data_IF_616375651897
#
_entry.id   IF_616375651897
#
_cell.length_a   1.000
_cell.length_b   1.000
_cell.length_c   1.000
_cell.angle_alpha   90.00
_cell.angle_beta   90.00
_cell.angle_gamma   90.00
#
_symmetry.space_group_name_H-M   'P 1'
#
loop_
_entity.id
_entity.type
_entity.pdbx_description
1 polymer ?
#
# COMPACT_ATOMS: atom_id res chain seq x y z
N UNK A 1 -6.57 -19.89 -8.57
CA UNK A 1 -5.26 -20.42 -9.38
C UNK A 1 -5.71 -21.03 -11.15
N UNK A 2 -6.78 -21.19 -11.37
CA UNK A 2 -7.06 -21.49 -12.80
C UNK A 2 -7.48 -20.47 -13.27
N UNK A 3 -8.16 -18.95 -12.80
CA UNK A 3 -7.70 -18.19 -13.96
C UNK A 3 -6.70 -17.31 -14.88
N UNK A 4 -5.50 -17.29 -13.83
CA UNK A 4 -4.46 -17.04 -14.52
C UNK A 4 -3.99 -17.73 -15.47
N UNK A 5 -4.06 -18.68 -16.16
CA UNK A 5 -3.67 -19.71 -16.17
C UNK A 5 -4.57 -19.81 -17.82
N UNK A 6 -5.57 -18.96 -17.71
CA UNK A 6 -6.84 -19.22 -18.91
C UNK A 6 -6.24 -17.61 -19.74
N UNK A 7 -5.63 -16.74 -19.26
CA UNK A 7 -5.41 -15.55 -19.55
C UNK A 7 -3.99 -15.82 -19.71
N UNK A 8 -3.04 -16.50 -19.29
CA UNK A 8 -1.40 -17.26 -20.06
C UNK A 8 -2.09 -17.62 -21.64
N UNK A 9 -3.22 -18.15 -21.65
CA UNK A 9 -2.98 -19.16 -22.45
C UNK A 9 -3.95 -18.96 -23.51
N UNK A 10 -4.37 -17.54 -23.60
CA UNK A 10 -5.19 -16.40 -24.61
C UNK A 10 -4.00 -15.71 -25.35
N UNK A 11 -2.91 -15.20 -24.73
CA UNK A 11 -2.15 -14.67 -25.01
C UNK A 11 -0.98 -15.00 -25.80
N UNK A 12 -1.08 -16.21 -26.04
CA UNK A 12 -0.29 -17.45 -26.99
C UNK A 12 -0.68 -17.41 -28.29
N UNK A 13 -2.00 -17.09 -28.93
CA UNK A 13 -2.09 -16.75 -30.15
C UNK A 13 -2.16 -15.37 -31.22
N UNK A 14 -1.17 -13.97 -29.59
CA UNK A 14 -0.68 -13.15 -30.34
C UNK A 14 0.75 -13.14 -30.75
N UNK A 15 1.09 -13.95 -31.59
CA UNK A 15 2.55 -13.65 -32.11
C UNK A 15 2.48 -14.77 -33.27
N UNK A 16 2.27 -14.44 -34.44
CA UNK A 16 2.38 -14.77 -35.89
C UNK A 16 2.58 -13.47 -36.57
N UNK A 17 3.67 -12.34 -36.44
CA UNK A 17 3.54 -11.56 -37.23
C UNK A 17 4.96 -11.91 -37.90
N UNK A 18 4.93 -11.93 -39.34
CA UNK A 18 5.76 -11.81 -39.81
C UNK A 18 6.38 -13.12 -40.11
N UNK A 19 5.93 -13.68 -41.27
CA UNK A 19 6.04 -15.07 -42.67
C UNK A 19 5.59 -14.19 -43.76
N UNK A 20 6.11 -13.10 -44.13
CA UNK A 20 5.15 -12.83 -45.47
C UNK A 20 6.57 -11.17 -45.94
N UNK A 21 7.26 -10.62 -45.03
CA UNK A 21 8.49 -10.00 -45.80
C UNK A 21 8.91 -10.91 -46.83
N UNK A 22 9.25 -12.22 -46.55
CA UNK A 22 10.33 -13.40 -47.50
C UNK A 22 9.08 -13.18 -49.43
N UNK A 23 7.62 -12.82 -48.63
CA UNK A 23 6.87 -13.25 -50.14
C UNK A 23 7.04 -11.98 -51.00
N UNK A 24 7.20 -10.37 -50.14
CA UNK A 24 7.59 -9.62 -51.52
C UNK A 24 8.79 -9.36 -52.35
N UNK A 25 9.71 -9.47 -50.94
CA UNK A 25 11.23 -9.84 -51.45
C UNK A 25 11.13 -10.92 -52.79
N UNK A 26 10.87 -12.03 -52.53
CA UNK A 26 10.49 -12.97 -53.15
C UNK A 26 10.05 -12.65 -54.73
N UNK A 27 8.73 -12.04 -54.87
CA UNK A 27 8.09 -11.77 -56.08
C UNK A 27 8.82 -10.51 -56.63
N UNK A 28 9.62 -9.40 -56.23
CA UNK A 28 10.44 -9.00 -57.30
C UNK A 28 11.78 -9.80 -57.48
N UNK A 29 12.55 -10.55 -56.64
CA UNK A 29 13.46 -11.51 -57.47
C UNK A 29 13.64 -12.20 -58.28
N UNK A 30 11.68 -13.18 -58.07
CA UNK A 30 11.59 -13.97 -59.35
C UNK A 30 11.31 -12.90 -60.84
N UNK A 31 10.86 -11.78 -60.51
CA UNK A 31 10.86 -11.32 -61.75
C UNK A 31 12.28 -11.06 -62.76
N UNK A 32 13.51 -10.60 -61.84
CA UNK A 32 14.55 -10.71 -62.38
C UNK A 32 15.71 -12.32 -62.65
N UNK A 33 15.27 -13.14 -61.90
CA UNK A 33 15.60 -14.32 -62.46
C UNK A 33 15.55 -15.05 -63.54
N UNK A 34 16.74 -15.39 -64.25
CA UNK A 34 16.52 -16.02 -65.68
C UNK A 34 16.54 -17.34 -65.48
N UNK A 35 15.48 -17.61 -64.72
CA UNK A 35 14.98 -19.08 -64.70
C UNK A 35 14.02 -19.94 -66.12
N UNK A 36 14.30 -21.15 -66.34
CA UNK A 36 13.31 -21.51 -67.45
C UNK A 36 11.89 -21.12 -67.20
N UNK A 37 11.68 -20.82 -68.86
CA UNK A 37 10.19 -20.25 -69.23
C UNK A 37 9.68 -21.40 -68.70
N UNK A 38 8.19 -20.88 -68.03
CA UNK A 38 6.96 -21.76 -67.35
C UNK A 38 5.80 -21.48 -68.36
N UNK A 39 6.16 -20.86 -69.32
CA UNK A 39 4.79 -20.04 -69.69
C UNK A 39 4.67 -20.99 -71.06
N UNK A 40 3.26 -21.20 -71.30
CA UNK A 40 2.75 -22.11 -72.48
C UNK A 40 1.81 -21.32 -73.08
N UNK A 41 1.47 -21.58 -74.74
CA UNK A 41 0.97 -21.18 -75.66
C UNK A 41 -0.54 -21.11 -75.07
N UNK A 42 -0.94 -22.31 -74.72
CA UNK A 42 -2.04 -22.72 -73.95
C UNK A 42 -2.49 -21.41 -73.05
N UNK A 43 -1.63 -20.73 -72.15
CA UNK A 43 -1.62 -20.21 -70.78
C UNK A 43 -2.30 -18.74 -71.31
N UNK A 44 -2.73 -18.43 -72.48
CA UNK A 44 -3.40 -17.64 -73.01
C UNK A 44 -4.79 -18.06 -73.96
N UNK A 45 -5.81 -17.03 -73.58
CA UNK A 45 -6.90 -17.18 -74.38
C UNK A 45 -7.40 -16.58 -75.52
N UNK A 46 -8.24 -16.66 -75.93
CA UNK A 46 -8.45 -16.05 -77.74
C UNK A 46 -7.10 -16.12 -78.73
N UNK A 47 -6.16 -16.83 -79.17
CA UNK A 47 -5.22 -17.51 -80.17
C UNK A 47 -5.71 -17.91 -80.67
N UNK A 48 -6.80 -18.80 -80.56
CA UNK A 48 -7.41 -19.65 -81.76
C UNK A 48 -8.61 -19.23 -82.65
N UNK A 49 -8.49 -19.66 -83.53
CA UNK A 49 -9.74 -19.07 -84.93
C UNK A 49 -8.85 -18.23 -85.76
N UNK A 50 -9.18 -17.17 -86.46
CA UNK A 50 -8.36 -16.93 -87.59
C UNK A 50 -7.40 -15.99 -87.68
N UNK A 51 -6.68 -15.88 -88.59
CA UNK A 51 -5.43 -15.60 -88.19
C UNK A 51 -5.21 -14.02 -89.31
N UNK A 52 -3.95 -13.28 -89.50
CA UNK A 52 -3.88 -12.17 -90.12
C UNK A 52 -2.61 -12.43 -90.17
N UNK A 53 -1.92 -12.61 -91.63
CA UNK A 53 -0.52 -12.20 -91.54
C UNK A 53 0.14 -10.39 -91.76
N UNK A 54 1.32 -10.37 -90.93
CA UNK A 54 1.72 -9.12 -90.71
C UNK A 54 3.10 -9.34 -91.03
N UNK A 55 4.08 -8.67 -91.93
CA UNK A 55 4.99 -9.06 -92.76
C UNK A 55 5.39 -10.51 -93.33
N UNK A 56 6.57 -11.03 -92.30
CA UNK A 56 6.61 -12.64 -92.48
C UNK A 56 5.80 -13.83 -91.32
N UNK A 57 4.78 -13.19 -90.57
CA UNK A 57 4.39 -13.50 -89.20
C UNK A 57 3.19 -13.54 -89.57
N UNK A 58 2.44 -14.73 -88.73
CA UNK A 58 1.18 -14.66 -88.95
C UNK A 58 0.18 -14.68 -87.53
N UNK A 59 -0.57 -13.94 -87.40
CA UNK A 59 -1.42 -13.63 -86.17
C UNK A 59 -2.65 -13.85 -85.62
N UNK A 60 -3.16 -14.16 -85.00
CA UNK A 60 -5.03 -14.15 -84.46
C UNK A 60 -4.97 -13.42 -84.37
N UNK A 61 -6.04 -12.59 -84.73
CA UNK A 61 -7.53 -11.65 -85.03
C UNK A 61 -7.43 -10.45 -83.67
N UNK A 62 -7.53 -11.72 -82.66
CA UNK A 62 -7.44 -11.03 -81.30
C UNK A 62 -6.51 -10.31 -80.75
N UNK A 63 -5.31 -10.45 -81.51
CA UNK A 63 -4.06 -9.90 -81.34
C UNK A 63 -3.91 -8.67 -82.23
N UNK A 64 -4.49 -8.46 -83.53
CA UNK A 64 -4.35 -7.63 -84.38
C UNK A 64 -4.01 -6.18 -83.94
N UNK A 65 -5.06 -5.45 -83.06
CA UNK A 65 -4.96 -4.61 -82.94
C UNK A 65 -3.36 -3.74 -81.84
N UNK A 66 -3.69 -3.99 -81.52
CA UNK A 66 -2.26 -4.68 -80.19
C UNK A 66 -0.98 -4.79 -80.83
N UNK A 67 -0.83 -5.38 -82.03
CA UNK A 67 0.46 -5.86 -82.94
C UNK A 67 0.38 -4.48 -83.57
N UNK A 68 -0.72 -3.64 -84.29
CA UNK A 68 -0.50 -2.60 -85.21
C UNK A 68 -0.07 -1.51 -84.51
N UNK A 69 -0.71 -1.29 -82.85
CA UNK A 69 -0.16 -0.27 -82.05
C UNK A 69 1.08 -0.26 -81.70
N UNK A 70 1.94 -1.43 -81.15
CA UNK A 70 3.17 -1.77 -81.07
C UNK A 70 3.96 -1.51 -82.31
N UNK A 71 3.76 -2.23 -83.56
CA UNK A 71 4.01 -1.83 -84.77
C UNK A 71 4.34 -0.16 -84.87
N UNK A 72 3.11 0.54 -84.67
CA UNK A 72 3.58 2.01 -85.04
C UNK A 72 3.86 2.65 -84.28
N UNK A 73 3.94 2.78 -82.44
CA UNK A 73 4.81 3.12 -81.87
C UNK A 73 6.42 2.74 -81.78
N UNK A 74 6.70 1.48 -81.77
CA UNK A 74 8.23 0.85 -82.05
C UNK A 74 8.78 0.32 -82.54
N UNK A 75 8.15 0.35 -84.20
CA UNK A 75 8.45 -0.52 -85.31
C UNK A 75 8.63 -1.85 -84.92
N UNK A 76 8.84 -2.68 -85.85
CA UNK A 76 8.77 -4.26 -86.35
C UNK A 76 10.16 -4.64 -84.89
N UNK A 77 9.77 -4.86 -83.22
CA UNK A 77 10.13 -5.35 -82.57
C UNK A 77 11.26 -7.02 -82.63
N UNK A 78 10.73 -7.59 -83.94
CA UNK A 78 11.16 -8.85 -84.21
C UNK A 78 12.39 -8.65 -85.03
N UNK A 79 12.57 -7.44 -85.42
CA UNK A 79 13.53 -7.21 -86.80
C UNK A 79 14.97 -8.00 -86.61
N UNK A 80 15.20 -7.78 -85.47
CA UNK A 80 16.88 -8.12 -85.25
C UNK A 80 17.20 -9.25 -84.61
N UNK A 81 16.11 -10.27 -85.23
CA UNK A 81 15.86 -11.66 -84.62
C UNK A 81 16.69 -12.67 -85.95
N UNK A 82 16.81 -13.71 -85.60
CA UNK A 82 17.89 -14.52 -86.52
C UNK A 82 17.19 -15.71 -86.17
N UNK A 83 16.40 -16.16 -85.03
CA UNK A 83 15.93 -17.40 -84.76
C UNK A 83 15.06 -18.05 -85.93
N UNK A 84 15.12 -19.37 -86.00
CA UNK A 84 13.73 -20.03 -86.83
C UNK A 84 12.56 -18.86 -86.93
N UNK A 85 11.62 -19.16 -87.81
CA UNK A 85 10.40 -18.13 -87.94
C UNK A 85 9.27 -18.55 -87.68
N UNK A 86 8.96 -19.87 -87.12
CA UNK A 86 7.85 -20.80 -86.65
C UNK A 86 8.15 -20.47 -85.11
N UNK A 87 9.63 -20.31 -84.34
CA UNK A 87 9.72 -20.07 -83.17
C UNK A 87 9.48 -18.53 -82.86
N UNK A 88 9.93 -18.01 -84.14
CA UNK A 88 10.01 -16.38 -83.16
C UNK A 88 8.24 -16.01 -83.71
N UNK A 89 7.61 -16.68 -84.07
CA UNK A 89 5.90 -16.32 -84.61
C UNK A 89 6.00 -16.38 -83.32
N UNK A 90 5.87 -18.02 -82.77
CA UNK A 90 5.58 -18.47 -81.36
C UNK A 90 5.34 -17.43 -80.13
N UNK A 91 6.60 -16.86 -80.14
CA UNK A 91 7.18 -15.81 -78.80
C UNK A 91 6.56 -14.90 -79.30
N UNK A 92 6.70 -14.28 -80.26
CA UNK A 92 5.64 -12.99 -80.69
C UNK A 92 4.22 -12.76 -80.72
N UNK A 93 3.92 -14.21 -80.78
CA UNK A 93 2.37 -14.05 -80.39
C UNK A 93 1.86 -13.98 -78.92
N UNK A 94 2.95 -14.96 -78.09
CA UNK A 94 2.84 -14.91 -76.36
C UNK A 94 3.27 -13.77 -75.83
N UNK A 95 4.01 -12.74 -76.59
CA UNK A 95 4.57 -11.49 -76.24
C UNK A 95 3.40 -10.05 -76.69
N UNK A 96 2.70 -10.69 -77.83
CA UNK A 96 1.65 -9.49 -78.31
C UNK A 96 0.71 -10.05 -77.14
N UNK A 97 0.06 -11.39 -76.58
CA UNK A 97 -1.02 -11.93 -75.84
C UNK A 97 -1.01 -10.97 -74.52
N UNK A 98 0.55 -11.11 -73.96
CA UNK A 98 1.29 -10.87 -72.26
C UNK A 98 0.33 -9.01 -72.50
N UNK A 99 1.02 -8.13 -73.83
CA UNK A 99 0.82 -6.80 -73.99
C UNK A 99 -0.86 -6.23 -73.47
N UNK A 100 -1.53 -7.22 -74.62
CA UNK A 100 -2.57 -7.30 -74.51
C UNK A 100 -3.84 -7.42 -73.22
N UNK A 101 -3.46 -8.58 -72.54
CA UNK A 101 -3.63 -8.82 -71.31
C UNK A 101 -3.53 -7.68 -70.12
N UNK A 102 -1.83 -7.14 -70.17
CA UNK A 102 -1.86 -5.89 -69.78
C UNK A 102 -2.82 -4.91 -69.57
N UNK A 103 -2.88 -4.82 -71.05
CA UNK A 103 -4.10 -3.67 -71.28
C UNK A 103 -5.18 -4.14 -71.13
N UNK A 104 -5.86 -4.91 -70.91
CA UNK A 104 -7.02 -5.25 -70.26
C UNK A 104 -7.52 -5.34 -69.49
N UNK A 105 -6.28 -5.85 -68.56
CA UNK A 105 -6.56 -6.06 -66.61
C UNK A 105 -6.15 -4.65 -66.10
N UNK A 106 -7.35 -4.81 -64.92
CA UNK A 106 -7.03 -3.47 -63.85
C UNK A 106 -5.91 -3.93 -62.88
N UNK A 107 -5.42 -2.97 -62.15
CA UNK A 107 -4.80 -3.68 -60.98
C UNK A 107 -5.10 -4.75 -59.90
N UNK A 108 -6.42 -4.19 -59.56
CA UNK A 108 -6.91 -5.21 -58.17
C UNK A 108 -7.14 -6.80 -59.44
N UNK A 109 -7.38 -7.08 -59.99
CA UNK A 109 -7.73 -8.08 -61.10
C UNK A 109 -6.39 -8.70 -61.45
N UNK A 110 -5.28 -8.11 -61.24
CA UNK A 110 -3.75 -8.63 -61.15
C UNK A 110 -3.13 -9.71 -60.42
N UNK A 111 -2.81 -10.36 -60.55
CA UNK A 111 -1.91 -11.62 -59.31
C UNK A 111 -0.45 -11.86 -59.92
N UNK A 112 -0.01 -12.35 -58.96
CA UNK A 112 1.65 -13.16 -58.82
C UNK A 112 2.19 -13.98 -60.41
N UNK A 113 0.80 -14.90 -60.47
CA UNK A 113 0.65 -15.82 -61.47
C UNK A 113 0.90 -14.98 -62.57
N UNK A 114 -0.01 -14.19 -62.55
CA UNK A 114 0.06 -13.33 -63.96
C UNK A 114 1.29 -12.43 -64.39
N UNK A 115 1.79 -12.08 -63.18
CA UNK A 115 2.88 -11.51 -63.57
C UNK A 115 4.37 -12.23 -63.78
N UNK A 116 4.01 -13.61 -63.73
CA UNK A 116 5.14 -13.97 -63.95
C UNK A 116 5.03 -15.00 -65.31
N UNK A 117 3.60 -15.01 -65.55
CA UNK A 117 3.31 -15.38 -66.74
C UNK A 117 3.86 -14.86 -67.81
N UNK A 118 3.32 -13.04 -67.47
CA UNK A 118 3.74 -12.21 -68.68
C UNK A 118 5.46 -12.06 -68.78
N UNK A 119 5.94 -11.91 -67.50
CA UNK A 119 7.90 -12.23 -67.12
C UNK A 119 8.31 -13.12 -68.26
N UNK A 120 7.68 -14.19 -68.28
CA UNK A 120 8.41 -15.18 -68.69
C UNK A 120 7.84 -15.02 -70.75
N UNK A 121 6.71 -14.69 -70.85
CA UNK A 121 7.09 -13.94 -72.19
C UNK A 121 7.64 -13.33 -72.58
N UNK A 122 7.75 -12.38 -71.99
CA UNK A 122 8.96 -10.73 -72.53
C UNK A 122 10.35 -11.40 -72.41
N UNK A 123 10.92 -12.48 -71.16
CA UNK A 123 11.94 -13.19 -71.30
C UNK A 123 12.35 -14.06 -72.51
N UNK A 124 11.59 -14.21 -72.94
CA UNK A 124 11.48 -15.55 -74.04
C UNK A 124 11.88 -14.45 -75.27
N UNK A 125 11.00 -13.46 -75.40
CA UNK A 125 11.08 -12.08 -76.34
C UNK A 125 12.55 -11.66 -76.66
N UNK A 126 13.30 -11.22 -75.10
CA UNK A 126 14.24 -10.70 -75.29
C UNK A 126 15.32 -11.73 -75.05
N UNK A 127 15.55 -13.27 -74.81
CA UNK A 127 16.37 -14.00 -75.34
C UNK A 127 16.19 -14.16 -76.75
N UNK A 128 15.46 -13.98 -77.82
CA UNK A 128 15.63 -14.56 -78.81
C UNK A 128 15.95 -12.77 -79.61
N UNK A 129 16.24 -11.89 -78.89
CA UNK A 129 16.75 -10.18 -79.64
C UNK A 129 15.69 -9.83 -80.14
N UNK A 130 14.46 -9.99 -79.68
CA UNK A 130 13.45 -8.43 -79.76
C UNK A 130 13.86 -7.46 -79.11
N UNK A 131 13.21 -6.30 -79.55
CA UNK A 131 13.69 -5.06 -78.64
C UNK A 131 12.51 -4.81 -77.97
N UNK A 132 12.28 -5.35 -76.67
CA UNK A 132 11.45 -5.14 -76.03
C UNK A 132 11.22 -4.69 -74.58
N UNK A 133 12.70 -4.65 -74.16
CA UNK A 133 13.00 -3.64 -72.69
C UNK A 133 11.87 -2.98 -72.20
N UNK A 134 11.38 -2.41 -73.28
CA UNK A 134 10.29 -1.02 -72.42
C UNK A 134 9.35 -2.10 -72.25
N UNK A 135 8.59 -3.58 -71.92
CA UNK A 135 7.72 -3.84 -71.72
C UNK A 135 7.97 -4.90 -70.41
N UNK A 136 9.58 -4.86 -70.48
CA UNK A 136 9.78 -5.15 -69.51
C UNK A 136 10.11 -4.24 -68.44
N UNK A 137 10.57 -3.01 -68.27
CA UNK A 137 10.56 -1.67 -67.60
C UNK A 137 9.32 -1.61 -66.85
N UNK A 138 8.31 -1.82 -68.18
CA UNK A 138 6.52 -1.77 -67.47
C UNK A 138 6.28 -2.77 -66.96
N UNK A 139 6.38 -3.68 -66.92
CA UNK A 139 6.19 -5.18 -65.87
C UNK A 139 6.27 -4.98 -64.67
N UNK A 140 8.10 -4.07 -64.67
CA UNK A 140 8.73 -3.65 -63.07
C UNK A 140 7.43 -3.15 -62.15
N UNK A 141 7.27 -2.36 -63.50
CA UNK A 141 6.16 -1.06 -62.49
C UNK A 141 4.81 -1.30 -62.19
N UNK A 142 4.38 -2.67 -63.27
CA UNK A 142 3.18 -3.58 -62.52
C UNK A 142 3.27 -4.32 -61.32
N UNK A 143 4.31 -4.65 -61.27
CA UNK A 143 4.57 -5.36 -59.89
C UNK A 143 5.05 -4.70 -58.90
N UNK A 144 5.74 -3.46 -58.72
CA UNK A 144 5.62 -2.34 -58.22
C UNK A 144 4.16 -1.68 -57.65
N UNK A 145 3.20 -1.23 -58.47
CA UNK A 145 1.78 -1.53 -57.98
C UNK A 145 0.93 -2.28 -57.14
N UNK A 146 1.26 -4.01 -58.22
CA UNK A 146 0.55 -4.34 -57.36
C UNK A 146 0.86 -5.02 -56.13
N UNK A 147 2.23 -5.10 -55.62
CA UNK A 147 2.89 -4.89 -54.33
C UNK A 147 2.45 -4.05 -52.80
N UNK A 148 2.19 -2.80 -54.09
CA UNK A 148 1.56 -1.59 -53.25
C UNK A 148 0.94 -1.69 -52.76
N UNK A 149 -0.37 -2.28 -53.85
CA UNK A 149 -1.74 -2.35 -53.18
C UNK A 149 -1.91 -3.63 -52.27
N UNK A 150 -1.63 -4.41 -52.14
CA UNK A 150 -1.40 -5.36 -51.44
C UNK A 150 -0.75 -5.15 -49.69
N UNK A 151 0.31 -4.30 -49.71
CA UNK A 151 0.85 -3.59 -48.54
C UNK A 151 -0.61 -2.66 -48.21
N UNK A 152 -0.66 -1.91 -48.77
CA UNK A 152 -2.18 -0.89 -48.33
C UNK A 152 -2.99 -1.50 -47.62
N UNK A 153 -3.42 -2.80 -48.39
CA UNK A 153 -4.53 -3.81 -47.72
C UNK A 153 -4.40 -4.26 -46.23
N UNK A 154 -2.61 -4.64 -46.05
CA UNK A 154 -2.56 -4.95 -44.95
C UNK A 154 -2.25 -4.00 -43.75
N UNK A 155 -1.53 -2.73 -44.60
CA UNK A 155 -1.62 -1.68 -43.62
C UNK A 155 -3.08 -1.06 -42.72
N UNK A 156 -4.46 -1.33 -43.67
CA UNK A 156 -5.66 -1.23 -43.17
C UNK A 156 -5.56 -1.60 -42.41
N UNK A 157 -5.42 -3.35 -42.44
CA UNK A 157 -5.98 -4.39 -41.65
C UNK A 157 -5.80 -4.29 -40.41
N UNK A 158 -4.13 -3.80 -39.84
CA UNK A 158 -3.03 -3.95 -39.19
C UNK A 158 -3.44 -2.79 -38.11
N UNK A 159 -3.96 -1.65 -38.98
CA UNK A 159 -4.75 -0.34 -38.56
C UNK A 159 -6.04 -0.57 -37.46
N UNK A 160 -6.60 -1.25 -38.81
CA UNK A 160 -8.31 -2.08 -37.78
C UNK A 160 -8.00 -2.82 -36.35
N UNK A 161 -6.74 -3.56 -36.56
CA UNK A 161 -6.75 -4.17 -35.00
C UNK A 161 -5.62 -3.30 -34.04
N UNK A 162 -5.36 -2.71 -33.86
CA UNK A 162 -4.43 -1.46 -33.45
C UNK A 162 -5.72 -0.51 -32.97
N UNK A 163 -6.52 0.00 -33.67
CA UNK A 163 -7.57 0.75 -33.56
C UNK A 163 -8.61 -0.20 -32.17
N UNK A 164 -8.91 -1.85 -32.50
CA UNK A 164 -9.51 -2.53 -31.76
C UNK A 164 -8.75 -2.64 -30.34
N UNK A 165 -7.43 -3.13 -30.32
CA UNK A 165 -6.77 -3.31 -29.01
C UNK A 165 -6.80 -2.01 -28.55
N UNK A 166 -6.63 -0.98 -28.90
CA UNK A 166 -6.58 0.40 -28.29
C UNK A 166 -8.12 0.47 -27.23
N UNK A 167 -9.32 -0.03 -27.94
CA UNK A 167 -10.28 0.48 -27.43
C UNK A 167 -10.13 -0.93 -26.06
N UNK A 168 -10.59 -2.32 -26.13
CA UNK A 168 -10.28 -3.12 -25.06
C UNK A 168 -8.99 -2.67 -24.18
N UNK A 169 -8.42 -2.06 -24.56
CA UNK A 169 -7.48 -1.77 -23.52
C UNK A 169 -7.60 -0.30 -22.74
N UNK A 170 -8.47 0.35 -23.22
CA UNK A 170 -9.04 1.74 -22.63
C UNK A 170 -10.33 1.07 -21.88
N UNK A 171 -10.90 0.41 -22.25
CA UNK A 171 -12.20 -0.68 -21.08
C UNK A 171 -11.32 -1.17 -19.89
N UNK A 172 -10.20 -1.77 -20.26
CA UNK A 172 -9.60 -2.56 -19.17
C UNK A 172 -9.18 -1.89 -18.20
N UNK A 173 -8.75 -0.46 -18.83
CA UNK A 173 -7.86 0.52 -17.43
C UNK A 173 -9.27 0.88 -16.96
N UNK A 174 -9.97 1.30 -17.61
CA UNK A 174 -11.27 1.92 -17.00
C UNK A 174 -11.81 1.04 -15.95
N UNK A 175 -12.25 -0.52 -16.29
CA UNK A 175 -12.43 -1.21 -15.20
C UNK A 175 -11.84 -1.47 -13.89
N UNK A 176 -10.59 -1.46 -14.61
CA UNK A 176 -8.91 -1.26 -13.35
C UNK A 176 -9.59 -0.10 -12.36
N UNK A 177 -9.55 0.69 -12.79
CA UNK A 177 -9.57 1.94 -12.03
C UNK A 177 -11.05 1.93 -10.81
N UNK A 178 -11.83 1.28 -11.31
CA UNK A 178 -13.50 1.12 -10.40
C UNK A 178 -13.12 0.32 -9.54
N UNK A 179 -12.42 -0.91 -9.89
CA UNK A 179 -12.00 -1.75 -9.13
C UNK A 179 -10.78 -1.75 -8.12
N UNK A 180 -10.34 -0.89 -8.32
CA UNK A 180 -9.36 0.22 -7.58
C UNK A 180 -10.07 1.33 -6.40
N UNK A 181 -11.07 1.78 -6.92
CA UNK A 181 -11.75 2.73 -6.41
C UNK A 181 -12.85 2.00 -5.33
N UNK A 182 -13.27 0.95 -6.00
CA UNK A 182 -14.39 0.14 -5.13
C UNK A 182 -13.91 -0.58 -3.86
N UNK A 183 -12.55 -1.44 -3.87
CA UNK A 183 -11.61 -1.90 -3.37
C UNK A 183 -10.85 -1.42 -2.22
N UNK A 184 -10.14 0.11 -2.42
CA UNK A 184 -9.53 1.05 -1.72
C UNK A 184 -9.56 0.56 -0.26
N UNK A 185 -10.33 0.93 0.52
CA UNK A 185 -10.55 0.31 2.11
C UNK A 185 -10.63 -0.82 2.17
N UNK A 186 -11.19 -1.89 1.42
CA UNK A 186 -10.56 -3.86 1.69
C UNK A 186 -9.12 -3.55 1.86
N UNK A 187 -8.69 -2.84 0.63
CA UNK A 187 -6.74 -3.30 0.40
C UNK A 187 -6.47 -2.45 1.68
N UNK A 188 -6.82 -1.74 1.85
CA UNK A 188 -6.28 -0.79 3.28
C UNK A 188 -6.53 -1.72 4.55
N UNK A 189 -7.24 -1.93 4.42
CA UNK A 189 -7.84 -2.91 5.69
C UNK A 189 -6.79 -4.03 5.99
N UNK A 190 -6.53 -5.10 4.62
CA UNK A 190 -6.07 -5.94 4.37
C UNK A 190 -4.03 -5.83 4.98
N UNK A 191 -3.70 -4.66 4.30
CA UNK A 191 -2.20 -4.00 4.82
C UNK A 191 -2.62 -3.98 5.93
N UNK A 192 -3.16 -3.38 7.10
CA UNK A 192 -3.01 -4.08 8.31
C UNK A 192 -2.63 -5.52 9.37
N UNK A 193 -3.53 -6.58 8.33
CA UNK A 193 -3.08 -7.80 8.80
C UNK A 193 -2.26 -8.00 7.86
N UNK A 194 -1.49 -7.97 6.56
CA UNK A 194 -0.42 -8.64 6.09
C UNK A 194 0.35 -8.55 6.95
N UNK A 195 0.65 -9.86 6.59
CA UNK A 195 2.38 -10.59 7.55
C UNK A 195 2.25 -10.10 9.27
N UNK A 196 0.80 -10.30 9.80
CA UNK A 196 0.58 -10.01 11.53
C UNK A 196 -0.25 -10.77 11.64
N UNK A 197 -0.21 -11.53 12.72
CA UNK A 197 -1.34 -11.88 13.44
C UNK A 197 -2.70 -11.10 13.43
N UNK A 198 -3.55 -11.48 13.21
CA UNK A 198 -5.18 -11.32 13.35
C UNK A 198 -5.28 -10.35 14.28
N UNK A 199 -5.13 -11.25 15.34
CA UNK A 199 -5.77 -10.54 17.13
C UNK A 199 -4.45 -9.66 17.92
N UNK A 200 -4.13 -9.17 16.77
CA UNK A 200 -2.80 -8.29 17.41
C UNK A 200 -2.88 -7.10 18.07
N UNK A 201 -4.00 -6.32 17.46
CA UNK A 201 -4.42 -4.76 17.27
C UNK A 201 -5.73 -5.30 18.53
N UNK A 202 -6.15 -6.34 18.99
CA UNK A 202 -7.44 -6.23 19.80
C UNK A 202 -6.55 -7.16 21.06
N UNK A 203 -5.64 -7.98 20.96
CA UNK A 203 -4.68 -8.41 22.22
C UNK A 203 -3.85 -7.00 23.07
N UNK A 204 -3.65 -5.99 22.20
CA UNK A 204 -2.79 -4.47 22.61
C UNK A 204 -3.71 -3.80 23.62
N UNK A 205 -4.75 -3.81 22.98
CA UNK A 205 -5.98 -2.59 23.66
C UNK A 205 -6.03 -3.05 24.78
N UNK A 206 -6.43 -4.67 24.59
CA UNK A 206 -6.53 -5.10 25.93
C UNK A 206 -5.80 -5.10 27.30
N UNK A 207 -4.36 -5.39 26.53
CA UNK A 207 -3.53 -5.35 27.61
C UNK A 207 -2.85 -4.08 28.16
N UNK A 208 -3.32 -3.07 27.07
CA UNK A 208 -3.42 -1.52 27.72
C UNK A 208 -4.19 -1.08 29.08
N UNK A 209 -5.73 -1.54 28.61
CA UNK A 209 -6.56 -1.36 29.59
C UNK A 209 -6.42 -2.34 30.42
N UNK A 210 -5.91 -3.61 30.98
CA UNK A 210 -5.93 -4.43 31.72
C UNK A 210 -4.15 -3.83 32.47
N UNK A 211 -2.72 -2.86 31.83
CA UNK A 211 -1.97 -2.17 32.66
C UNK A 211 -3.18 -1.07 33.35
N UNK A 212 -3.76 -0.31 32.74
CA UNK A 212 -4.30 0.97 33.29
C UNK A 212 -5.55 0.36 34.51
N UNK A 213 -5.77 -0.70 34.51
CA UNK A 213 -6.48 -1.50 35.65
C UNK A 213 -6.02 -1.30 36.97
N UNK A 214 -5.27 -2.02 36.17
CA UNK A 214 -3.88 -2.41 37.44
C UNK A 214 -3.39 -1.39 38.38
N UNK A 215 -3.20 -0.24 37.56
CA UNK A 215 -2.93 1.30 37.97
C UNK A 215 -3.57 1.62 39.15
N UNK A 216 -4.91 1.59 38.59
CA UNK A 216 -6.06 2.11 39.39
C UNK A 216 -6.31 1.23 40.52
N UNK A 217 -6.32 0.15 40.84
CA UNK A 217 -6.33 -0.79 41.81
C UNK A 217 -5.21 -0.24 42.75
N UNK A 218 -4.17 -0.30 42.27
CA UNK A 218 -2.82 -0.28 43.02
C UNK A 218 -2.85 1.06 43.96
N UNK A 219 -3.66 1.88 43.47
CA UNK A 219 -3.37 3.27 43.71
C UNK A 219 -4.58 3.57 44.91
N UNK A 220 -6.08 2.87 44.50
CA UNK A 220 -6.85 2.67 45.57
C UNK A 220 -6.04 1.88 47.02
N UNK A 221 -5.59 0.58 46.84
CA UNK A 221 -5.62 -0.70 47.72
C UNK A 221 -4.17 0.98 48.72
N UNK A 222 -3.40 1.34 48.17
CA UNK A 222 -2.49 2.34 48.97
C UNK A 222 -3.12 3.49 49.57
N UNK A 223 -4.35 3.41 49.08
CA UNK A 223 -5.08 4.72 49.50
C UNK A 223 -6.35 4.04 50.77
N UNK A 224 -6.19 3.03 50.51
CA UNK A 224 -6.87 1.98 51.96
C UNK A 224 -6.29 1.79 52.92
N UNK A 225 -4.79 1.63 52.74
CA UNK A 225 -3.81 1.01 53.77
C UNK A 225 -3.53 2.59 54.47
N UNK A 226 -3.70 3.26 53.62
CA UNK A 226 -3.46 5.30 54.54
C UNK A 226 -4.75 5.45 55.22
N UNK A 227 -6.18 4.96 54.92
CA UNK A 227 -7.32 5.55 55.63
C UNK A 227 -6.99 4.19 56.86
N UNK A 228 -6.90 3.09 56.50
CA UNK A 228 -6.86 2.25 57.74
C UNK A 228 -5.91 2.58 59.28
N UNK A 229 -4.75 2.86 58.65
CA UNK A 229 -3.19 3.52 59.75
C UNK A 229 -4.31 4.86 59.95
N UNK A 230 -4.58 5.82 59.66
CA UNK A 230 -5.15 6.79 59.96
C UNK A 230 -6.46 6.46 61.25
N UNK A 231 -7.40 5.62 61.08
CA UNK A 231 -8.15 4.84 61.86
C UNK A 231 -7.90 4.02 62.76
N UNK A 232 -6.81 3.48 62.93
CA UNK A 232 -5.85 3.07 63.97
C UNK A 232 -5.35 4.04 64.81
N UNK A 233 -4.67 5.03 63.97
CA UNK A 233 -3.81 6.24 65.25
C UNK A 233 -5.22 7.40 65.94
N UNK A 234 -6.69 7.22 65.05
CA UNK A 234 -7.28 7.74 65.60
C UNK A 234 -7.73 7.04 66.89
N UNK A 235 -8.38 5.48 66.65
CA UNK A 235 -8.56 5.00 67.98
C UNK A 235 -7.51 4.73 69.07
N UNK A 236 -6.27 4.95 68.85
CA UNK A 236 -5.24 4.41 70.11
C UNK A 236 -5.22 5.97 70.16
N UNK A 237 -5.34 7.06 69.69
CA UNK A 237 -5.56 8.18 70.65
C UNK A 237 -6.78 8.82 71.55
N UNK A 238 -7.67 8.10 71.00
CA UNK A 238 -8.88 8.18 71.46
C UNK A 238 -8.57 7.11 73.35
N UNK A 239 -8.29 5.65 72.74
CA UNK A 239 -7.40 5.24 74.25
C UNK A 239 -6.85 6.19 74.96
N UNK A 240 -5.70 6.77 74.67
CA UNK A 240 -5.15 7.82 75.45
C UNK A 240 -5.54 8.46 76.12
N UNK A 241 -6.50 9.43 75.55
CA UNK A 241 -7.37 10.51 76.00
C UNK A 241 -8.10 10.20 77.56
N UNK A 242 -9.03 8.64 77.44
CA UNK A 242 -9.48 8.21 77.79
C UNK A 242 -8.52 7.89 79.03
N UNK A 243 -7.18 7.25 79.37
CA UNK A 243 -6.79 6.95 80.23
C UNK A 243 -5.63 8.02 80.76
N UNK A 244 -5.91 9.35 79.87
CA UNK A 244 -5.30 10.41 80.67
C UNK A 244 -6.24 10.95 81.80
N UNK A 245 -7.85 11.28 81.11
CA UNK A 245 -8.67 11.70 82.26
C UNK A 245 -9.35 10.34 83.09
N UNK A 246 -8.89 9.54 82.98
CA UNK A 246 -8.96 8.83 84.27
C UNK A 246 -7.84 9.15 85.18
N UNK A 247 -6.51 9.50 84.98
CA UNK A 247 -5.49 9.20 85.67
C UNK A 247 -5.87 10.66 86.37
N UNK A 248 -6.46 11.80 85.52
CA UNK A 248 -6.66 13.32 85.90
C UNK A 248 -7.33 12.97 86.82
N UNK A 249 -8.55 12.01 86.89
CA UNK A 249 -10.00 12.29 88.15
C UNK A 249 -8.95 11.56 88.83
N UNK A 250 -8.33 10.60 89.12
CA UNK A 250 -7.63 9.61 90.52
C UNK A 250 -6.54 10.89 90.62
N UNK A 251 -5.84 11.59 89.97
CA UNK A 251 -5.56 12.94 90.65
C UNK A 251 -6.04 13.66 91.77
N UNK A 252 -7.08 14.14 90.86
CA UNK A 252 -7.93 15.29 92.10
C UNK A 252 -8.56 14.65 93.16
N UNK A 253 -8.97 13.64 92.81
CA UNK A 253 -9.06 12.59 94.32
C UNK A 253 -8.29 12.71 95.11
N UNK A 254 -6.99 12.14 95.01
CA UNK A 254 -5.88 11.99 95.69
C UNK A 254 -5.79 13.49 95.87
N UNK A 255 -5.92 14.68 95.59
CA UNK A 255 -5.44 16.39 95.75
C UNK A 255 -5.92 16.59 96.68
N UNK A 256 -7.81 16.15 97.01
CA UNK A 256 -8.71 16.42 98.13
C UNK A 256 -8.90 15.99 99.15
N UNK A 257 -8.23 14.17 99.04
CA UNK A 257 -7.85 13.35 100.28
C UNK A 257 -6.98 14.19 101.21
N UNK A 258 -5.39 15.06 100.53
CA UNK A 258 -4.47 15.59 100.47
C UNK A 258 -5.26 16.52 101.84
N UNK A 259 -6.00 17.24 101.07
CA UNK A 259 -7.10 18.15 101.40
C UNK A 259 -7.28 18.24 102.92
N UNK A 260 -8.22 17.29 102.60
CA UNK A 260 -8.85 16.76 104.18
C UNK A 260 -7.84 16.20 105.07
N UNK A 261 -6.69 15.22 104.68
CA UNK A 261 -5.45 15.14 105.63
C UNK A 261 -4.91 16.00 107.21
N UNK A 262 -4.56 17.46 105.12
CA UNK A 262 -3.79 18.87 105.99
C UNK A 262 -5.11 19.71 107.48
N UNK A 263 -6.06 19.52 107.05
CA UNK A 263 -7.45 19.76 107.94
C UNK A 263 -7.24 19.48 109.17
N UNK A 264 -7.35 17.82 108.87
CA UNK A 264 -7.54 16.74 110.00
C UNK A 264 -6.44 17.33 110.72
N UNK A 265 -5.29 17.37 110.44
CA UNK A 265 -3.85 17.49 111.15
C UNK A 265 -4.14 18.70 111.70
N UNK A 266 -4.48 19.88 111.11
CA UNK A 266 -4.43 21.37 111.97
C UNK A 266 -5.61 21.65 113.08
N UNK A 267 -6.53 20.80 113.19
CA UNK A 267 -7.27 20.07 114.04
C UNK A 267 -7.01 19.52 115.10
N UNK A 268 -5.79 18.85 114.83
CA UNK A 268 -5.11 17.85 116.04
C UNK A 268 -4.28 18.61 116.85
N UNK A 269 -3.41 19.19 115.84
CA UNK A 269 -2.42 20.39 115.91
C UNK A 269 -3.21 21.51 117.26
N UNK A 270 -4.40 21.90 117.03
CA UNK A 270 -5.21 22.78 117.51
C UNK A 270 -5.31 22.52 119.05
N UNK A 271 -6.24 21.10 119.04
CA UNK A 271 -6.72 19.74 120.22
C UNK A 271 -5.01 20.17 121.11
N UNK A 272 -3.86 19.70 120.47
CA UNK A 272 -2.75 19.80 121.32
C UNK A 272 -2.45 20.90 121.89
N UNK A 273 -2.31 22.12 121.17
CA UNK A 273 -2.08 23.12 121.47
C UNK A 273 -2.81 23.42 122.72
N UNK A 274 -4.16 23.61 122.69
CA UNK A 274 -5.02 24.05 123.89
C UNK A 274 -5.04 22.86 124.84
N UNK A 275 -4.81 21.15 124.85
CA UNK A 275 -4.12 20.87 125.89
C UNK A 275 -3.22 21.29 126.68
N UNK A 276 -2.11 21.69 125.67
CA UNK A 276 -0.26 22.08 126.30
C UNK A 276 -1.14 23.57 127.06
N UNK A 277 -2.00 24.68 126.49
CA UNK A 277 -2.81 25.35 126.89
C UNK A 277 -3.37 25.27 128.34
N UNK A 278 -4.17 24.17 128.56
CA UNK A 278 -4.79 23.74 129.60
C UNK A 278 -3.93 23.13 130.73
N UNK A 279 -2.64 22.48 130.15
CA UNK A 279 -1.54 22.12 131.12
C UNK A 279 -1.04 22.97 131.70
N UNK A 280 -0.57 24.41 130.89
CA UNK A 280 -0.33 25.64 131.65
C UNK A 280 -1.24 26.22 132.53
N UNK A 281 -2.01 26.22 132.34
CA UNK A 281 -2.62 26.94 133.48
C UNK A 281 -3.49 25.97 134.45
N UNK A 282 -3.28 24.86 134.45
CA UNK A 282 -3.31 23.60 135.50
C UNK A 282 -1.82 23.95 136.01
N UNK A 283 -1.00 24.04 135.71
CA UNK A 283 0.62 24.22 136.01
C UNK A 283 0.52 25.72 137.13
N UNK A 284 -0.57 26.78 136.07
CA UNK A 284 -0.65 28.02 137.24
C UNK A 284 -1.34 27.75 138.19
N UNK A 285 -2.18 26.57 138.41
CA UNK A 285 -2.84 26.60 139.60
C UNK A 285 -2.50 26.12 140.72
N UNK A 286 -1.84 25.30 140.22
CA UNK A 286 -0.49 24.54 141.33
C UNK A 286 0.85 25.22 141.79
N UNK A 287 0.57 26.70 141.26
CA UNK A 287 1.88 27.33 141.70
C UNK A 287 1.68 29.09 141.89
N UNK A 288 1.00 29.19 142.49
CA UNK A 288 1.11 30.53 143.75
C UNK A 288 1.33 30.06 145.28
N UNK A 289 1.70 29.91 146.05
CA UNK A 289 2.66 30.33 146.34
C UNK A 289 4.41 30.92 145.15
N UNK A 290 4.21 31.84 144.90
CA UNK A 290 5.90 32.50 145.50
C UNK A 290 7.28 32.12 144.50
N UNK A 291 6.89 33.26 142.86
CA UNK A 291 8.55 33.54 142.37
C UNK A 291 9.18 32.81 141.46
N UNK A 292 9.30 32.81 140.30
CA UNK A 292 10.95 33.09 139.86
C UNK A 292 10.83 31.49 139.21
N UNK A 293 11.05 30.95 137.80
CA UNK A 293 10.42 32.01 136.93
C UNK A 293 12.09 31.76 136.09
N UNK A 294 12.75 30.41 135.63
CA UNK A 294 13.29 30.43 134.05
C UNK A 294 12.83 28.53 133.75
N UNK A 295 11.89 28.92 132.60
CA UNK A 295 11.49 27.75 132.00
C UNK A 295 12.61 27.60 130.86
N UNK A 296 13.17 25.59 131.18
CA UNK A 296 13.14 25.41 129.83
C UNK A 296 12.22 25.51 128.72
N UNK A 297 12.81 26.37 127.81
CA UNK A 297 12.02 26.05 126.32
C UNK A 297 13.20 25.24 125.26
N UNK A 298 13.00 24.24 125.26
CA UNK A 298 13.06 23.81 124.03
C UNK A 298 12.16 24.44 122.96
N UNK A 299 12.14 24.88 121.80
CA UNK A 299 11.61 24.38 120.92
C UNK A 299 11.94 24.17 119.53
N UNK A 300 11.70 22.68 119.71
CA UNK A 300 12.10 21.82 117.86
C UNK A 300 10.85 21.68 117.95
N UNK A 301 9.11 22.48 117.32
CA UNK A 301 8.52 21.47 116.12
C UNK A 301 8.06 22.82 116.06
N UNK A 302 8.13 23.45 114.45
CA UNK A 302 6.87 23.72 113.69
C UNK A 302 8.29 24.77 112.47
N UNK A 303 8.84 23.81 111.06
CA UNK A 303 8.60 24.49 109.75
C UNK A 303 8.01 23.29 109.37
N UNK A 304 6.91 23.63 108.21
CA UNK A 304 6.70 22.66 107.50
C UNK A 304 8.06 22.62 105.96
N UNK A 305 7.82 21.43 105.47
CA UNK A 305 8.15 20.91 104.85
C UNK A 305 7.87 21.60 103.59
N UNK A 306 8.95 22.73 102.75
CA UNK A 306 8.57 23.56 101.32
C UNK A 306 8.62 22.35 100.96
N UNK A 307 8.01 21.66 99.88
CA UNK A 307 7.83 21.17 98.48
C UNK A 307 8.11 22.42 97.43
N UNK A 308 9.37 21.76 97.28
CA UNK A 308 10.23 22.08 96.01
C UNK A 308 9.45 21.78 94.79
N UNK A 309 8.43 21.85 94.30
CA UNK A 309 7.97 22.65 93.10
C UNK A 309 8.47 22.88 92.20
N UNK A 310 9.56 22.66 91.26
CA UNK A 310 9.65 23.08 89.68
C UNK A 310 10.25 21.76 88.84
N UNK A 311 9.65 21.42 88.17
CA UNK A 311 10.32 20.87 87.42
C UNK A 311 8.70 20.81 86.25
N UNK A 312 8.97 21.86 85.15
CA UNK A 312 8.67 21.68 84.05
C UNK A 312 7.10 22.71 83.68
N UNK A 313 7.56 23.89 82.71
CA UNK A 313 6.43 24.57 82.02
C UNK A 313 5.51 24.04 81.31
N UNK A 314 4.47 23.58 80.82
CA UNK A 314 3.83 23.17 79.75
C UNK A 314 3.43 25.06 78.65
N UNK A 315 4.25 25.30 77.89
CA UNK A 315 4.25 26.26 76.75
C UNK A 315 4.34 25.71 75.69
N UNK A 316 3.36 25.54 74.57
CA UNK A 316 3.87 25.41 73.43
C UNK A 316 2.13 24.80 72.89
N UNK A 317 1.26 25.37 73.41
CA UNK A 317 -0.13 24.94 72.17
C UNK A 317 0.06 26.31 71.46
N UNK A 318 0.93 26.21 70.21
CA UNK A 318 0.38 27.18 69.13
C UNK A 318 1.25 26.77 67.85
N UNK A 319 1.76 25.82 66.81
CA UNK A 319 1.85 25.52 65.81
C UNK A 319 0.71 25.01 64.53
N UNK A 320 -0.03 25.46 64.08
CA UNK A 320 0.13 25.65 63.16
C UNK A 320 -1.29 24.21 62.38
N UNK A 321 -2.57 24.32 62.45
CA UNK A 321 -4.17 24.53 61.45
C UNK A 321 -3.33 25.58 60.59
N UNK A 322 -2.74 24.91 59.18
CA UNK A 322 -2.96 25.49 57.85
C UNK A 322 -2.32 24.81 57.16
N UNK A 323 -3.13 24.29 55.63
CA UNK A 323 -2.27 23.64 55.04
C UNK A 323 -2.61 22.18 55.03
N UNK A 324 -4.05 22.11 54.61
CA UNK A 324 -4.37 21.46 53.18
C UNK A 324 -5.84 21.35 52.82
#
# INVERSE_FOLDING_TARGET
MNEIKNLQQMNSEAGTCSNDDTSISDLLMKIDTDEESKVKFSDFTGLDGKHVTVGKYCFPLSLHPTLELIIKVRGDVAATSKMNLSIAERIYIMFCASIKEMHDLRLEQITECRILKWRDAIKDALRMNFKVNFAMEHLKKIACAYIGLMERQRLEEVALRISKLEAELSASKKEHSKICERSKEYMDTAKEFIGKPVSLGMLKAENRRLEERNRRRHRTLAMQDLEQSINNYKRENAQILTTINLTTQHYLDIETEKIVLRDELSELSARLQSLNEIESIILMKESNDGEGGTIISLPELCQPILTSADMFPYDDLQQLTTES
#
